data_IF_995384997444
#
_entry.id   IF_995384997444
#
_cell.length_a   1.000
_cell.length_b   1.000
_cell.length_c   1.000
_cell.angle_alpha   90.00
_cell.angle_beta   90.00
_cell.angle_gamma   90.00
#
_symmetry.space_group_name_H-M   'P 1'
#
loop_
_entity.id
_entity.type
_entity.pdbx_description
1 polymer ?
#
# COMPACT_ATOMS: atom_id res chain seq x y z
N UNK A 1 2.48 5.58 15.65
CA UNK A 1 1.54 5.12 14.94
C UNK A 1 2.08 4.64 13.36
N UNK A 2 1.56 4.03 12.22
CA UNK A 2 1.74 4.43 10.72
C UNK A 2 0.45 4.76 10.36
N UNK A 3 0.69 6.38 10.06
CA UNK A 3 -0.17 7.51 9.22
C UNK A 3 0.82 7.50 7.56
N UNK A 4 -0.19 7.82 6.55
CA UNK A 4 0.04 8.47 5.32
C UNK A 4 -0.84 9.79 5.26
N UNK A 5 -0.18 10.67 5.02
CA UNK A 5 -0.72 11.93 4.75
C UNK A 5 -1.13 12.36 3.71
N UNK A 6 -2.68 12.43 3.06
CA UNK A 6 -2.70 12.75 1.75
C UNK A 6 -3.75 14.54 1.57
N UNK A 7 -4.18 14.85 0.53
CA UNK A 7 -4.51 16.11 0.41
C UNK A 7 -5.58 15.77 -0.65
N UNK A 8 -6.98 16.25 -0.23
CA UNK A 8 -8.20 15.86 -0.99
C UNK A 8 -8.97 17.22 -0.43
N UNK A 9 -9.31 18.09 -1.85
CA UNK A 9 -9.99 19.08 -2.13
C UNK A 9 -9.49 20.17 -0.70
N UNK A 10 -8.31 20.23 -1.06
CA UNK A 10 -7.39 21.13 -0.58
C UNK A 10 -7.40 21.32 1.34
N UNK A 11 -7.96 19.75 1.57
CA UNK A 11 -7.85 19.36 2.89
C UNK A 11 -6.72 18.11 3.41
N UNK A 12 -5.95 18.77 4.03
CA UNK A 12 -5.00 17.87 4.68
C UNK A 12 -5.56 16.54 5.82
N UNK A 13 -5.05 15.29 4.89
CA UNK A 13 -6.54 13.96 5.48
C UNK A 13 -4.78 13.20 6.33
N UNK A 14 -4.80 12.26 6.99
CA UNK A 14 -4.34 10.83 7.74
C UNK A 14 -5.12 9.63 6.68
N UNK A 15 -4.36 8.95 6.63
CA UNK A 15 -4.74 7.66 6.00
C UNK A 15 -3.83 6.56 6.86
N UNK A 16 -4.17 5.76 7.62
CA UNK A 16 -4.01 4.59 8.29
C UNK A 16 -4.15 3.07 7.37
N UNK A 17 -3.56 2.12 6.86
CA UNK A 17 -4.45 1.14 6.07
C UNK A 17 -4.90 0.01 7.31
N UNK A 18 -5.56 -0.47 6.79
CA UNK A 18 -5.96 -2.06 6.93
C UNK A 18 -5.13 -3.09 7.41
N UNK A 19 -4.15 -2.82 6.59
CA UNK A 19 -3.06 -4.39 6.90
C UNK A 19 -1.84 -3.61 6.69
N UNK A 20 -0.61 -3.91 6.98
CA UNK A 20 0.52 -3.84 7.48
C UNK A 20 1.52 -5.34 7.33
N UNK A 21 1.41 -5.68 6.12
CA UNK A 21 2.22 -6.95 5.74
C UNK A 21 3.47 -7.44 5.62
N UNK A 22 4.92 -8.07 6.46
CA UNK A 22 5.90 -8.25 6.00
C UNK A 22 5.84 -9.72 5.42
N UNK A 23 6.07 -9.29 4.30
CA UNK A 23 6.40 -11.17 3.38
C UNK A 23 7.75 -11.37 3.73
N UNK A 24 7.67 -12.90 3.47
CA UNK A 24 8.87 -13.81 3.30
C UNK A 24 10.25 -13.29 2.80
N UNK A 25 9.96 -12.53 1.94
CA UNK A 25 11.02 -11.76 1.00
C UNK A 25 11.63 -10.65 1.20
N UNK A 26 11.02 -10.58 2.97
CA UNK A 26 11.24 -8.98 3.45
C UNK A 26 10.47 -7.61 2.52
N UNK A 27 10.10 -8.02 1.80
CA UNK A 27 8.83 -7.04 1.11
C UNK A 27 7.92 -6.51 2.35
N UNK A 28 7.40 -5.31 2.52
CA UNK A 28 6.34 -4.87 3.45
C UNK A 28 5.56 -4.44 2.36
N UNK A 29 4.07 -5.02 2.47
CA UNK A 29 2.97 -4.79 1.54
C UNK A 29 1.96 -3.71 2.39
N UNK A 30 1.58 -2.84 1.98
CA UNK A 30 0.66 -1.90 2.28
C UNK A 30 -0.84 -2.79 1.60
N UNK A 31 -1.49 -3.72 2.78
CA UNK A 31 -2.62 -4.28 1.99
C UNK A 31 -3.94 -3.10 2.38
N UNK A 32 -4.53 -2.87 1.49
CA UNK A 32 -6.08 -2.35 1.68
C UNK A 32 -7.76 -3.78 1.10
N UNK A 33 -8.59 -3.64 2.10
CA UNK A 33 -9.52 -4.10 1.64
C UNK A 33 -10.66 -3.13 0.77
N UNK A 34 -11.64 -3.86 0.04
CA UNK A 34 -12.27 -3.11 -0.78
C UNK A 34 -13.35 -2.06 0.48
N UNK A 35 -13.21 -0.88 0.14
CA UNK A 35 -14.29 0.64 0.56
C UNK A 35 -14.96 0.71 -0.78
N UNK A 36 -16.40 1.34 -0.54
CA UNK A 36 -16.35 2.17 -1.97
C UNK A 36 -15.39 2.50 -2.67
N UNK A 37 -15.29 2.77 -4.37
CA UNK A 37 -14.26 3.12 -5.13
C UNK A 37 -14.80 4.83 -5.43
N UNK A 38 -15.01 5.92 -4.23
CA UNK A 38 -15.42 6.85 -4.55
C UNK A 38 -13.97 7.76 -4.82
N UNK A 39 -14.21 8.94 -4.94
CA UNK A 39 -13.30 10.10 -5.72
C UNK A 39 -11.86 10.34 -5.00
N UNK A 40 -12.43 9.92 -3.41
CA UNK A 40 -11.53 10.13 -2.46
C UNK A 40 -10.44 9.19 -2.22
N UNK A 41 -10.70 7.68 -2.38
CA UNK A 41 -10.13 6.52 -2.05
C UNK A 41 -8.85 6.41 -3.25
N UNK A 42 -9.62 7.00 -4.81
CA UNK A 42 -8.78 7.38 -5.59
C UNK A 42 -7.73 8.07 -5.64
N UNK A 43 -7.70 9.36 -5.26
CA UNK A 43 -7.06 10.38 -4.31
C UNK A 43 -6.11 9.82 -3.53
N UNK A 44 -6.57 9.10 -2.31
CA UNK A 44 -6.12 8.17 -1.23
C UNK A 44 -4.92 6.86 -2.11
N UNK A 45 -5.30 6.46 -3.22
CA UNK A 45 -4.37 5.37 -3.35
C UNK A 45 -3.16 6.13 -4.26
N UNK A 46 -2.96 7.19 -5.22
CA UNK A 46 -2.56 7.68 -5.66
C UNK A 46 -1.14 8.50 -4.81
N UNK A 47 -1.60 9.13 -3.46
CA UNK A 47 -0.78 9.65 -2.50
C UNK A 47 0.24 8.57 -2.05
N UNK A 48 -0.68 6.85 -1.93
CA UNK A 48 -0.05 5.85 -1.28
C UNK A 48 0.97 5.76 -2.09
N UNK A 49 0.77 5.59 -3.43
CA UNK A 49 1.61 4.92 -4.52
C UNK A 49 3.00 5.78 -4.32
N UNK A 50 2.91 6.99 -4.30
CA UNK A 50 3.65 8.26 -4.61
C UNK A 50 4.67 7.96 -3.28
N UNK A 51 4.29 7.60 -1.81
CA UNK A 51 4.72 7.57 -0.44
C UNK A 51 5.21 6.15 -0.78
N UNK A 52 4.90 5.15 -1.42
CA UNK A 52 5.68 3.70 -1.51
C UNK A 52 6.98 4.33 -2.37
N UNK A 53 6.82 5.13 -3.35
CA UNK A 53 7.99 5.07 -4.43
C UNK A 53 9.03 5.97 -3.56
N UNK A 54 8.11 6.87 -2.61
CA UNK A 54 9.27 8.02 -2.41
C UNK A 54 10.21 6.64 -1.29
N UNK A 55 9.52 6.14 -0.12
CA UNK A 55 10.12 5.12 0.97
C UNK A 55 11.18 3.75 -0.24
N UNK A 56 10.71 3.57 -1.15
CA UNK A 56 11.75 2.89 -2.24
C UNK A 56 12.65 3.90 -2.62
N UNK A 57 12.50 4.70 -3.36
CA UNK A 57 13.78 5.84 -3.39
C UNK A 57 14.60 6.31 -2.45
N UNK A 58 14.05 6.77 -1.09
CA UNK A 58 14.98 6.73 -0.18
C UNK A 58 15.94 5.35 0.47
N UNK A 59 16.02 4.03 0.03
CA UNK A 59 16.30 3.41 0.48
C UNK A 59 16.49 2.66 1.96
N UNK A 60 16.50 3.51 2.55
CA UNK A 60 16.82 3.09 4.53
C UNK A 60 15.55 2.48 5.16
N UNK A 61 14.36 2.10 4.00
CA UNK A 61 13.23 1.16 4.77
C UNK A 61 12.64 -0.05 4.47
N UNK A 62 13.75 -0.67 3.73
CA UNK A 62 13.53 -2.07 2.76
C UNK A 62 12.91 -1.66 1.35
N UNK A 63 12.35 -2.72 1.36
CA UNK A 63 11.28 -2.69 -0.20
C UNK A 63 9.85 -2.64 0.07
N UNK A 64 8.90 -1.36 -0.33
CA UNK A 64 7.66 -1.50 -0.17
C UNK A 64 6.55 -1.56 -1.28
N UNK A 65 5.95 -2.42 -1.17
CA UNK A 65 4.82 -2.41 -2.22
C UNK A 65 3.03 -2.28 -1.62
N UNK A 66 1.92 -2.06 -2.38
CA UNK A 66 0.59 -1.71 -2.07
C UNK A 66 -0.01 -2.66 -2.80
N UNK A 67 -1.26 -2.96 -2.96
CA UNK A 67 -2.01 -3.42 -3.60
C UNK A 67 -3.41 -3.27 -2.44
N UNK A 68 -4.71 -3.92 -3.26
CA UNK A 68 -5.99 -3.70 -3.03
C UNK A 68 -7.01 -5.29 -3.25
N UNK A 69 -7.18 -6.19 -1.97
CA UNK A 69 -7.95 -7.08 -2.08
C UNK A 69 -9.84 -6.34 -2.00
N UNK A 70 -10.21 -6.82 -3.55
CA UNK A 70 -11.50 -6.08 -3.66
C UNK A 70 -12.60 -7.55 -3.24
N UNK A 71 -12.16 -8.92 -2.73
CA UNK A 71 -12.99 -10.21 -2.35
C UNK A 71 -11.58 -11.24 -1.32
N UNK A 72 -12.41 -11.73 -0.27
CA UNK A 72 -11.59 -11.87 0.63
C UNK A 72 -11.03 -13.06 0.25
N UNK A 73 -11.58 -13.93 -1.03
CA UNK A 73 -11.18 -14.96 -1.95
C UNK A 73 -9.69 -14.88 -2.63
N UNK A 74 -9.65 -13.37 -3.18
CA UNK A 74 -8.46 -13.23 -3.94
C UNK A 74 -6.88 -12.85 -3.27
N UNK A 75 -6.88 -12.61 -1.29
CA UNK A 75 -6.13 -12.84 -0.89
C UNK A 75 -4.83 -13.73 -1.29
N UNK A 76 -4.76 -14.77 -1.63
CA UNK A 76 -3.72 -15.53 -2.14
C UNK A 76 -3.25 -15.08 -3.03
N UNK A 77 -3.93 -14.51 -4.04
CA UNK A 77 -3.13 -14.11 -5.54
C UNK A 77 -2.55 -12.99 -5.12
N UNK A 78 -3.49 -11.94 -4.70
CA UNK A 78 -2.65 -10.44 -3.95
C UNK A 78 -1.40 -10.57 -3.21
N UNK A 79 -1.12 -11.95 -2.48
CA UNK A 79 -0.01 -12.22 -1.89
C UNK A 79 1.10 -12.99 -2.65
N UNK A 80 0.32 -13.45 -3.64
CA UNK A 80 1.58 -14.71 -4.89
C UNK A 80 2.40 -13.18 -5.59
N UNK A 81 1.41 -12.51 -5.91
CA UNK A 81 2.30 -11.33 -6.71
C UNK A 81 3.26 -10.47 -6.20
N UNK A 82 3.30 -10.40 -4.83
CA UNK A 82 4.51 -9.52 -4.35
C UNK A 82 5.33 -10.39 -3.78
N UNK A 83 4.99 -11.95 -3.34
CA UNK A 83 6.08 -12.78 -2.81
C UNK A 83 7.38 -12.88 -3.59
N UNK A 84 7.46 -12.56 -4.58
CA UNK A 84 8.25 -13.02 -5.19
C UNK A 84 9.51 -11.76 -4.61
N UNK A 85 10.92 -13.13 -4.68
CA UNK A 85 11.93 -12.20 -4.27
C UNK A 85 12.48 -11.62 -5.62
N UNK A 86 13.27 -10.42 -6.18
CA UNK A 86 14.42 -10.14 -6.94
C UNK A 86 15.20 -11.44 -6.66
N UNK A 87 15.73 -11.92 -7.43
CA UNK A 87 16.70 -12.74 -7.63
C UNK A 87 18.40 -11.50 -7.77
N UNK A 88 18.87 -12.41 -7.05
CA UNK A 88 20.09 -11.29 -6.83
C UNK A 88 21.03 -11.97 -8.09
#
# INVERSE_FOLDING_TARGET
>A
GFEIIYIYRGVVKKYRPDFLIRLKSGKILVLETKGQDNEQNQTKRRFLDEWVNAVNAHGGFGKWCWDVSKDPGDIKDVLGRHAETMNA
#
